data_IF_917463750075
#
_entry.id   IF_917463750075
#
_cell.length_a   1.000
_cell.length_b   1.000
_cell.length_c   1.000
_cell.angle_alpha   90.00
_cell.angle_beta   90.00
_cell.angle_gamma   90.00
#
_symmetry.space_group_name_H-M   'P 1'
#
loop_
_entity.id
_entity.type
_entity.pdbx_description
1 polymer ?
#
# COMPACT_ATOMS: atom_id res chain seq x y z
N UNK A 1 -24.94 18.26 -0.66
CA UNK A 1 -24.20 19.22 0.39
C UNK A 1 -24.29 18.77 1.76
N UNK A 2 -23.19 18.94 2.59
CA UNK A 2 -23.49 18.85 3.66
C UNK A 2 -24.47 19.47 4.86
N UNK A 3 -24.47 20.68 4.34
CA UNK A 3 -25.23 21.68 5.09
C UNK A 3 -26.68 22.48 4.14
N UNK A 4 -27.76 22.46 3.78
CA UNK A 4 -28.24 23.12 3.18
C UNK A 4 -28.65 25.14 4.17
N UNK A 5 -28.20 25.25 4.29
CA UNK A 5 -27.93 26.78 5.16
C UNK A 5 -26.36 26.86 5.62
N UNK A 6 -26.68 27.43 7.12
CA UNK A 6 -25.27 28.21 7.65
C UNK A 6 -24.34 26.92 7.75
N UNK A 7 -23.15 27.05 8.05
CA UNK A 7 -22.28 25.98 8.29
C UNK A 7 -22.28 26.02 10.03
N UNK A 8 -22.59 24.74 10.78
CA UNK A 8 -22.40 24.37 11.95
C UNK A 8 -21.02 24.18 12.60
N UNK A 9 -19.92 24.94 12.84
CA UNK A 9 -18.80 25.06 13.06
C UNK A 9 -18.43 23.87 14.62
N UNK A 10 -19.67 24.13 14.88
CA UNK A 10 -19.47 23.69 16.50
C UNK A 10 -20.13 21.77 16.12
N UNK A 11 -20.60 21.86 15.27
CA UNK A 11 -20.93 19.97 15.02
C UNK A 11 -19.97 19.16 14.04
N UNK A 12 -18.55 19.69 13.85
CA UNK A 12 -17.80 19.42 12.98
C UNK A 12 -16.58 18.57 14.32
N UNK A 13 -17.15 16.96 14.19
CA UNK A 13 -15.99 16.48 15.24
C UNK A 13 -15.03 15.69 14.98
N UNK A 14 -14.90 14.91 13.40
CA UNK A 14 -14.00 14.50 13.20
C UNK A 14 -13.50 15.34 12.23
N UNK A 15 -12.06 15.04 11.40
CA UNK A 15 -11.13 15.06 10.67
C UNK A 15 -10.71 13.87 10.59
N UNK A 16 -10.93 12.96 9.62
CA UNK A 16 -10.36 11.70 9.69
C UNK A 16 -9.42 11.58 7.85
N UNK A 17 -8.04 11.40 8.17
CA UNK A 17 -7.30 11.31 7.37
C UNK A 17 -5.44 10.75 7.38
N UNK A 18 -4.93 10.76 6.53
CA UNK A 18 -3.63 9.86 6.73
C UNK A 18 -3.02 10.92 7.76
N UNK A 19 -1.94 10.41 7.78
CA UNK A 19 -0.81 10.94 8.68
C UNK A 19 0.37 11.63 7.94
N UNK A 20 0.04 12.23 7.20
CA UNK A 20 1.30 12.70 5.96
C UNK A 20 1.45 14.03 6.94
N UNK A 21 3.07 14.43 6.99
CA UNK A 21 2.79 16.34 7.99
C UNK A 21 2.08 17.18 7.74
N UNK A 22 1.51 16.95 6.04
CA UNK A 22 0.57 18.32 5.48
C UNK A 22 -0.81 18.60 5.93
N UNK A 23 -1.21 17.08 5.91
CA UNK A 23 -2.56 16.35 6.94
C UNK A 23 -2.76 17.08 8.10
N UNK A 24 -1.52 16.71 9.14
CA UNK A 24 -1.47 17.20 10.25
C UNK A 24 -1.23 18.55 10.64
N UNK A 25 -0.40 19.47 9.52
CA UNK A 25 -1.06 21.20 9.59
C UNK A 25 -2.17 21.97 9.01
N UNK A 26 -2.61 20.99 8.25
CA UNK A 26 -4.24 21.42 7.82
C UNK A 26 -5.59 20.70 8.94
N UNK A 27 -5.31 19.74 9.55
CA UNK A 27 -5.65 19.32 11.05
C UNK A 27 -5.79 20.29 12.07
N UNK A 28 -4.68 20.93 12.32
CA UNK A 28 -4.26 22.03 12.84
C UNK A 28 -4.86 23.23 12.30
N UNK A 29 -4.31 23.75 11.55
CA UNK A 29 -5.32 25.61 10.96
C UNK A 29 -6.74 24.90 11.37
N UNK A 30 -7.50 23.93 10.73
CA UNK A 30 -8.84 23.37 10.58
C UNK A 30 -9.62 23.90 11.95
N UNK A 31 -8.41 23.06 13.04
CA UNK A 31 -8.85 23.21 14.69
C UNK A 31 -9.58 25.09 15.53
N UNK A 32 -8.68 25.77 14.10
CA UNK A 32 -8.93 27.14 14.49
C UNK A 32 -10.79 27.29 14.04
N UNK A 33 -10.69 26.99 13.30
CA UNK A 33 -12.28 27.18 12.74
C UNK A 33 -13.27 26.10 13.33
N UNK A 34 -12.55 24.64 13.88
CA UNK A 34 -13.33 23.86 14.43
C UNK A 34 -12.86 23.49 15.79
N UNK A 35 -13.08 24.40 17.17
CA UNK A 35 -12.76 23.61 18.28
C UNK A 35 -12.92 22.98 18.84
N UNK A 36 -13.82 21.83 18.27
CA UNK A 36 -14.43 20.93 18.99
C UNK A 36 -13.82 19.75 18.24
N UNK A 37 -13.35 19.90 17.15
CA UNK A 37 -12.71 19.10 16.05
C UNK A 37 -11.85 18.18 16.43
N UNK A 38 -11.64 16.71 16.59
CA UNK A 38 -10.12 15.82 16.42
C UNK A 38 -10.17 15.45 15.56
N UNK A 39 -8.82 15.40 15.16
CA UNK A 39 -7.98 14.99 13.77
C UNK A 39 -7.51 13.10 14.26
N UNK A 40 -8.05 12.44 13.59
CA UNK A 40 -8.23 10.84 13.39
C UNK A 40 -7.53 10.57 12.55
N UNK A 41 -6.15 9.94 12.81
CA UNK A 41 -5.14 8.91 11.71
C UNK A 41 -6.18 8.04 11.04
N UNK A 42 -6.01 7.66 9.34
CA UNK A 42 -6.10 6.68 8.93
C UNK A 42 -5.70 5.39 9.74
N UNK A 43 -6.63 4.49 9.88
CA UNK A 43 -5.80 3.34 10.10
C UNK A 43 -5.29 2.06 8.93
N UNK A 44 -5.73 2.23 8.04
CA UNK A 44 -5.24 1.69 6.73
C UNK A 44 -3.91 2.44 6.58
N UNK A 45 -3.76 3.94 6.65
CA UNK A 45 -2.14 4.34 6.66
C UNK A 45 -1.25 3.99 7.47
N UNK A 46 -1.70 3.55 8.92
CA UNK A 46 -1.03 3.41 10.01
C UNK A 46 -0.41 1.78 9.66
N UNK A 47 -1.59 0.77 9.15
CA UNK A 47 -1.35 -0.17 8.77
C UNK A 47 -0.36 -0.86 7.58
N UNK A 48 -0.10 0.30 6.32
CA UNK A 48 0.25 0.26 5.46
C UNK A 48 2.24 0.94 5.92
N UNK A 49 2.36 2.01 6.89
CA UNK A 49 3.64 2.35 7.64
C UNK A 49 3.96 0.94 8.14
N UNK A 50 2.75 0.08 8.88
CA UNK A 50 3.84 -1.32 9.46
C UNK A 50 4.68 -2.04 8.43
N UNK A 51 3.91 -2.06 7.47
CA UNK A 51 4.04 -2.87 6.54
C UNK A 51 5.01 -2.79 5.82
N UNK A 52 5.95 -0.90 5.26
CA UNK A 52 6.79 -0.91 4.69
C UNK A 52 8.01 -0.61 5.80
N UNK A 53 7.52 -0.60 7.17
CA UNK A 53 9.10 -1.16 8.07
C UNK A 53 9.31 -2.78 7.67
N UNK A 54 8.22 -3.38 7.67
CA UNK A 54 8.33 -4.77 7.37
C UNK A 54 9.28 -5.17 6.26
N UNK A 55 8.88 -5.13 5.27
CA UNK A 55 9.64 -4.73 3.94
C UNK A 55 10.90 -4.03 3.64
N UNK A 56 11.05 -3.36 4.73
CA UNK A 56 12.82 -2.90 4.76
C UNK A 56 13.07 -3.49 5.76
N UNK A 57 12.73 -4.21 6.86
CA UNK A 57 13.41 -5.66 7.62
C UNK A 57 13.92 -6.40 6.93
N UNK A 58 13.12 -7.03 5.72
CA UNK A 58 13.25 -8.41 4.69
C UNK A 58 14.22 -7.64 3.44
N UNK A 59 14.94 -7.20 3.65
CA UNK A 59 15.84 -6.97 2.38
C UNK A 59 16.19 -8.13 1.43
N UNK A 60 16.55 -8.79 1.55
CA UNK A 60 16.58 -10.44 0.58
C UNK A 60 15.69 -10.62 -0.19
N UNK A 61 14.33 -10.58 0.67
CA UNK A 61 13.08 -11.05 0.04
C UNK A 61 12.61 -9.79 -1.02
N UNK A 62 12.33 -8.57 -0.48
CA UNK A 62 12.35 -7.19 -0.97
C UNK A 62 13.30 -7.29 -1.92
N UNK A 63 14.34 -7.35 -2.00
CA UNK A 63 15.55 -7.53 -3.33
C UNK A 63 14.82 -9.06 -4.45
N UNK A 64 14.82 -9.80 -4.09
CA UNK A 64 14.06 -11.12 -4.98
C UNK A 64 12.98 -10.78 -5.69
N UNK A 65 12.16 -10.41 -5.16
CA UNK A 65 10.98 -9.52 -5.60
C UNK A 65 11.12 -8.68 -6.40
N UNK A 66 12.27 -7.95 -6.50
CA UNK A 66 12.43 -6.81 -7.15
C UNK A 66 12.71 -7.13 -8.94
N UNK A 67 13.88 -8.06 -8.97
CA UNK A 67 14.71 -8.93 -9.67
C UNK A 67 13.94 -9.86 -10.36
N UNK A 68 13.20 -10.75 -10.02
CA UNK A 68 12.30 -11.39 -10.48
C UNK A 68 11.16 -10.38 -11.19
N UNK A 69 10.42 -9.64 -10.75
CA UNK A 69 9.65 -8.48 -11.25
C UNK A 69 11.06 -8.28 -13.00
N UNK A 70 12.14 -7.87 -12.68
CA UNK A 70 12.70 -7.38 -13.68
C UNK A 70 13.16 -8.81 -14.88
N UNK A 71 12.88 -9.38 -14.10
CA UNK A 71 13.17 -10.72 -15.17
C UNK A 71 12.34 -11.02 -16.53
N UNK A 72 10.86 -11.17 -15.38
CA UNK A 72 9.78 -11.30 -16.41
C UNK A 72 9.05 -10.34 -17.00
N UNK A 73 9.17 -8.92 -16.61
CA UNK A 73 9.17 -8.45 -17.46
C UNK A 73 10.67 -7.65 -19.05
N UNK A 74 11.34 -8.15 -18.36
CA UNK A 74 12.33 -8.21 -19.53
C UNK A 74 13.02 -9.22 -20.64
N UNK A 75 11.79 -10.63 -20.12
CA UNK A 75 12.09 -12.22 -20.83
C UNK A 75 10.95 -12.50 -20.91
N UNK A 76 10.05 -12.42 -22.13
CA UNK A 76 8.77 -12.73 -22.56
C UNK A 76 8.69 -14.12 -22.78
N UNK A 77 9.77 -14.74 -23.15
CA UNK A 77 10.14 -15.79 -23.25
C UNK A 77 10.18 -16.71 -21.91
N UNK A 78 10.91 -16.33 -21.02
CA UNK A 78 10.81 -16.89 -19.26
C UNK A 78 9.27 -16.85 -18.84
N UNK A 79 7.93 -15.87 -19.25
CA UNK A 79 7.13 -15.50 -18.47
C UNK A 79 6.23 -16.75 -19.63
N UNK A 80 5.93 -17.18 -20.72
CA UNK A 80 5.87 -18.06 -21.32
C UNK A 80 5.88 -19.31 -21.16
N UNK A 81 7.60 -19.66 -20.84
CA UNK A 81 7.58 -21.15 -20.27
C UNK A 81 7.19 -21.48 -18.86
N UNK A 82 6.83 -20.19 -17.80
CA UNK A 82 5.95 -20.12 -16.83
C UNK A 82 4.95 -20.84 -16.99
N UNK A 83 4.27 -19.89 -17.65
CA UNK A 83 2.83 -20.25 -17.99
C UNK A 83 2.31 -21.64 -18.20
N UNK A 84 3.87 -22.31 -19.53
CA UNK A 84 3.58 -23.76 -20.07
C UNK A 84 3.49 -24.41 -18.92
N UNK A 85 4.53 -24.15 -17.79
CA UNK A 85 4.91 -25.65 -16.96
C UNK A 85 4.03 -25.51 -15.81
N UNK A 86 3.77 -24.33 -15.23
CA UNK A 86 2.55 -23.75 -14.28
C UNK A 86 1.18 -23.50 -14.47
N UNK A 87 0.24 -23.68 -15.35
CA UNK A 87 -0.73 -23.08 -15.96
C UNK A 87 -2.05 -23.02 -15.34
N UNK A 88 -1.54 -23.64 -13.89
CA UNK A 88 -2.68 -23.25 -12.69
C UNK A 88 -2.68 -22.06 -11.25
N UNK A 89 -0.88 -21.42 -11.61
CA UNK A 89 -0.31 -20.73 -11.13
C UNK A 89 -0.34 -19.21 -11.45
N UNK A 90 -0.96 -18.61 -10.79
CA UNK A 90 -0.98 -17.08 -11.36
C UNK A 90 0.70 -16.72 -11.56
N UNK A 91 0.66 -15.42 -12.65
CA UNK A 91 2.22 -14.79 -12.23
C UNK A 91 2.69 -13.89 -11.78
N UNK A 92 4.35 -14.21 -10.83
CA UNK A 92 4.43 -13.21 -10.06
C UNK A 92 3.94 -12.14 -9.81
N UNK A 93 3.07 -11.14 -9.00
CA UNK A 93 2.53 -10.26 -8.75
C UNK A 93 3.85 -9.09 -8.97
N UNK A 94 3.28 -7.82 -9.47
CA UNK A 94 4.39 -6.98 -9.68
C UNK A 94 4.14 -5.92 -8.60
N UNK A 95 4.70 -5.48 -7.49
CA UNK A 95 4.33 -4.47 -6.33
C UNK A 95 4.87 -3.63 -7.35
N UNK A 96 3.67 -2.52 -6.54
CA UNK A 96 3.50 -1.00 -6.81
C UNK A 96 3.95 -0.43 -5.81
N UNK A 97 4.98 0.70 -5.65
CA UNK A 97 5.77 1.39 -4.53
C UNK A 97 4.37 2.73 -4.02
N UNK A 98 3.62 2.93 -4.60
CA UNK A 98 2.67 3.92 -4.98
C UNK A 98 1.21 3.05 -4.30
N UNK A 99 1.46 1.65 -4.38
CA UNK A 99 -0.16 1.32 -3.73
C UNK A 99 -0.20 0.18 -2.78
N UNK A 100 -0.36 0.67 -1.74
CA UNK A 100 -0.47 0.14 -0.33
C UNK A 100 -0.68 -1.38 -0.76
N UNK A 101 -0.12 -2.65 0.20
CA UNK A 101 -0.09 -3.83 0.96
C UNK A 101 0.31 -5.17 -0.80
N UNK A 102 0.40 -3.96 -1.82
CA UNK A 102 0.94 -4.95 -3.46
C UNK A 102 2.58 -5.49 -2.75
N UNK A 103 2.93 -5.41 -1.75
CA UNK A 103 4.29 -6.44 -1.94
C UNK A 103 4.13 -7.23 -0.70
N UNK A 104 3.31 -6.96 -0.01
CA UNK A 104 2.88 -7.80 1.08
C UNK A 104 2.28 -9.35 0.30
N UNK A 105 1.23 -9.08 -0.75
CA UNK A 105 0.63 -9.77 -1.81
C UNK A 105 1.99 -10.67 -2.62
N UNK A 106 2.83 -9.50 -2.93
CA UNK A 106 4.26 -10.37 -3.30
C UNK A 106 4.71 -11.41 -2.72
N UNK A 107 5.29 -11.29 -1.43
CA UNK A 107 5.89 -11.66 -0.60
C UNK A 107 4.73 -12.92 0.05
N UNK A 108 3.78 -12.99 -0.16
CA UNK A 108 2.94 -14.42 0.25
C UNK A 108 2.68 -14.74 -1.20
N UNK A 109 2.99 -14.28 -2.50
CA UNK A 109 3.34 -15.24 -3.54
C UNK A 109 4.30 -16.14 -3.41
N UNK A 110 5.66 -15.53 -3.18
CA UNK A 110 6.73 -16.02 -3.18
C UNK A 110 7.29 -16.86 -1.95
N UNK A 111 6.63 -16.72 -1.23
CA UNK A 111 6.41 -18.04 0.01
C UNK A 111 5.44 -19.07 -0.47
N UNK A 112 4.97 -19.09 -1.00
CA UNK A 112 3.46 -20.44 -1.95
C UNK A 112 4.57 -20.39 -2.78
N UNK A 113 5.16 -20.28 -3.33
CA UNK A 113 5.25 -20.16 -5.45
C UNK A 113 6.95 -20.39 -5.27
N UNK A 114 7.60 -19.85 -4.31
CA UNK A 114 8.90 -19.83 -4.39
C UNK A 114 10.48 -20.68 -5.61
N UNK A 115 9.53 -21.74 -5.25
CA UNK A 115 10.39 -23.18 -5.75
C UNK A 115 10.01 -22.91 -7.39
N UNK A 116 8.55 -22.88 -7.84
CA UNK A 116 8.32 -22.89 -9.06
C UNK A 116 8.26 -21.35 -10.15
N UNK A 117 9.00 -20.25 -9.47
CA UNK A 117 9.50 -18.91 -9.58
C UNK A 117 11.19 -19.26 -9.91
N UNK A 118 11.80 -19.80 -9.46
CA UNK A 118 12.99 -19.83 -9.35
C UNK A 118 13.36 -21.03 -10.89
N UNK A 119 12.45 -21.61 -11.34
CA UNK A 119 12.71 -22.23 -12.39
C UNK A 119 12.91 -21.72 -14.24
#
# INVERSE_FOLDING_TARGET
>A
ILWLGKIHHERVKIFYSDAAPYMKKAATALKIFYPGMLHVTCIAHALNLVCEVIRKQYEDANSLISYTKKVFIKAPTRTELYKQVNPDIPLPPEPVLTRWGTWLQAAFFYCKYFHQVKE
#
